data_IF_921049271669
#
_entry.id   IF_921049271669
#
_cell.length_a   1.000
_cell.length_b   1.000
_cell.length_c   1.000
_cell.angle_alpha   90.00
_cell.angle_beta   90.00
_cell.angle_gamma   90.00
#
_symmetry.space_group_name_H-M   'P 1'
#
loop_
_entity.id
_entity.type
_entity.pdbx_description
1 polymer ?
#
# COMPACT_ATOMS: atom_id res chain seq x y z
N UNK A 1 -9.87 -8.82 -10.44
CA UNK A 1 -8.58 -9.49 -10.20
C UNK A 1 -8.50 -9.48 -8.59
N UNK A 2 -8.22 -11.10 -8.83
CA UNK A 2 -8.53 -11.51 -7.09
C UNK A 2 -7.48 -12.86 -7.49
N UNK A 3 -6.06 -12.76 -6.69
CA UNK A 3 -5.38 -13.67 -6.60
C UNK A 3 -6.01 -14.88 -5.47
N UNK A 4 -4.91 -15.89 -5.80
CA UNK A 4 -5.53 -16.75 -4.67
C UNK A 4 -4.49 -16.84 -3.04
N UNK A 5 -3.63 -18.36 -2.70
CA UNK A 5 -2.58 -18.49 -1.86
C UNK A 5 -1.68 -18.54 -2.19
N UNK A 6 -0.38 -17.90 -1.80
CA UNK A 6 0.25 -17.70 -2.33
C UNK A 6 0.84 -16.85 -2.85
N UNK A 7 2.35 -16.96 -4.01
CA UNK A 7 2.93 -15.32 -4.41
C UNK A 7 2.22 -15.88 -5.81
N UNK A 8 1.48 -14.98 -6.48
CA UNK A 8 0.63 -14.46 -7.66
C UNK A 8 1.80 -13.23 -8.41
N UNK A 9 1.05 -13.70 -9.34
CA UNK A 9 1.20 -12.48 -10.91
C UNK A 9 0.07 -12.00 -11.52
N UNK A 10 -0.51 -11.09 -10.98
CA UNK A 10 -1.68 -10.78 -11.63
C UNK A 10 -1.12 -9.25 -12.67
N UNK A 11 -2.12 -8.99 -13.60
CA UNK A 11 -2.11 -8.21 -14.83
C UNK A 11 -3.50 -7.59 -15.29
N UNK A 12 -3.93 -6.61 -14.89
CA UNK A 12 -4.84 -6.51 -15.12
C UNK A 12 -5.09 -6.04 -16.31
N UNK A 13 -4.32 -5.43 -17.61
CA UNK A 13 -4.52 -4.88 -18.59
C UNK A 13 -4.61 -3.72 -19.08
N UNK A 14 -6.24 -3.68 -19.54
CA UNK A 14 -6.65 -2.37 -20.38
C UNK A 14 -7.95 -2.11 -19.49
N UNK A 15 -8.38 -0.49 -19.08
CA UNK A 15 -9.52 -0.27 -18.28
C UNK A 15 -9.13 -0.29 -16.95
N UNK A 16 -9.94 0.35 -16.25
CA UNK A 16 -10.29 0.15 -14.71
C UNK A 16 -10.31 -0.48 -13.97
N UNK A 17 -8.97 -1.39 -13.38
CA UNK A 17 -8.79 -2.53 -12.74
C UNK A 17 -8.96 -2.56 -11.28
N UNK A 18 -9.29 -3.50 -10.58
CA UNK A 18 -9.05 -4.13 -9.17
C UNK A 18 -8.35 -5.24 -9.15
N UNK A 19 -7.12 -4.99 -7.75
CA UNK A 19 -5.96 -5.69 -7.97
C UNK A 19 -6.44 -6.43 -6.57
N UNK A 20 -6.48 -7.46 -6.16
CA UNK A 20 -6.11 -7.97 -4.55
C UNK A 20 -5.26 -9.57 -4.90
N UNK A 21 -4.27 -9.13 -4.15
CA UNK A 21 -3.16 -10.06 -4.23
C UNK A 21 -3.37 -11.28 -3.49
N UNK A 22 -3.69 -11.67 -2.36
CA UNK A 22 -4.28 -12.30 -1.43
C UNK A 22 -3.40 -12.35 -0.58
N UNK A 23 -2.89 -13.92 0.26
CA UNK A 23 -2.14 -13.87 1.06
C UNK A 23 -0.71 -14.93 0.18
N UNK A 24 0.35 -14.20 0.60
CA UNK A 24 1.68 -14.28 -0.28
C UNK A 24 2.36 -13.22 -0.31
N UNK A 25 3.58 -13.10 -1.15
CA UNK A 25 4.04 -12.20 -1.83
C UNK A 25 3.68 -11.80 -3.30
N UNK A 26 2.85 -11.03 -3.62
CA UNK A 26 2.30 -11.05 -5.05
C UNK A 26 2.90 -10.00 -6.20
N UNK A 27 2.70 -9.71 -7.30
CA UNK A 27 3.55 -9.16 -8.15
C UNK A 27 1.87 -8.66 -9.50
N UNK A 28 2.06 -7.32 -8.78
CA UNK A 28 0.57 -6.47 -9.47
C UNK A 28 0.91 -5.58 -10.33
N UNK A 29 0.12 -6.04 -11.34
CA UNK A 29 0.56 -4.92 -12.49
C UNK A 29 -1.07 -4.31 -13.32
N UNK A 30 -1.35 -3.11 -12.90
CA UNK A 30 -2.50 -2.18 -13.36
C UNK A 30 -2.17 -2.48 -14.38
N UNK A 31 -1.44 -1.86 -15.32
CA UNK A 31 -1.51 -1.58 -16.78
C UNK A 31 -1.91 -0.15 -17.20
N UNK A 32 -2.92 -0.03 -18.41
CA UNK A 32 -3.54 0.78 -18.85
C UNK A 32 -5.21 1.93 -17.83
N UNK A 33 -4.48 3.11 -17.88
CA UNK A 33 -6.01 3.48 -17.05
C UNK A 33 -5.73 3.55 -15.62
N UNK A 34 -6.92 3.73 -14.86
CA UNK A 34 -7.10 4.20 -13.72
C UNK A 34 -6.92 2.54 -12.80
N UNK A 35 -5.85 2.02 -11.83
CA UNK A 35 -6.15 1.31 -11.26
C UNK A 35 -6.35 1.16 -9.97
N UNK A 36 -6.71 -0.10 -9.57
CA UNK A 36 -6.56 -0.16 -7.73
C UNK A 36 -6.09 -1.30 -7.46
N UNK A 37 -5.23 -1.23 -6.50
CA UNK A 37 -4.72 -2.13 -5.75
C UNK A 37 -4.95 -2.28 -4.31
N UNK A 38 -5.65 -3.25 -4.34
CA UNK A 38 -6.21 -3.53 -2.40
C UNK A 38 -5.47 -4.14 -1.93
N UNK A 39 -5.26 -3.71 -0.36
CA UNK A 39 -4.63 -4.50 0.41
C UNK A 39 -5.33 -5.43 1.72
N UNK A 40 -6.09 -6.40 1.60
CA UNK A 40 -7.21 -6.69 2.90
C UNK A 40 -6.93 -8.17 2.97
N UNK A 41 -5.46 -8.43 3.81
CA UNK A 41 -5.04 -9.41 4.36
C UNK A 41 -4.01 -9.42 5.29
N UNK A 42 -3.79 -10.31 5.96
CA UNK A 42 -2.65 -9.87 7.28
C UNK A 42 -1.43 -9.86 6.78
N UNK A 43 -1.08 -8.47 7.16
CA UNK A 43 0.74 -8.21 7.31
C UNK A 43 1.76 -8.80 7.61
N UNK A 44 2.51 -8.87 6.80
CA UNK A 44 3.77 -9.75 6.89
C UNK A 44 4.92 -9.39 5.85
N UNK A 45 6.09 -8.59 6.73
CA UNK A 45 7.28 -8.27 5.77
C UNK A 45 8.43 -9.63 5.09
N UNK A 46 7.73 -10.77 5.32
CA UNK A 46 8.57 -11.49 4.89
C UNK A 46 7.80 -12.58 4.19
N UNK A 47 6.56 -13.03 4.45
CA UNK A 47 5.51 -13.83 3.50
C UNK A 47 4.59 -13.25 3.15
N UNK A 48 4.02 -11.87 3.11
CA UNK A 48 2.97 -11.05 2.13
C UNK A 48 3.37 -10.03 2.17
N UNK A 49 4.56 -9.95 1.70
CA UNK A 49 4.85 -8.29 0.72
C UNK A 49 5.36 -8.49 -0.57
N UNK A 50 4.00 -7.31 -0.60
CA UNK A 50 3.72 -7.54 -2.56
C UNK A 50 4.55 -6.46 -3.16
N UNK A 51 4.95 -6.93 -4.11
CA UNK A 51 4.79 -5.55 -5.36
C UNK A 51 4.60 -5.27 -6.59
N UNK A 52 4.27 -3.56 -6.56
CA UNK A 52 3.01 -3.27 -7.41
C UNK A 52 4.39 -2.72 -8.58
N UNK A 53 3.95 -2.91 -9.76
CA UNK A 53 5.18 -2.63 -10.61
C UNK A 53 5.21 -2.10 -11.73
N UNK A 54 4.16 -0.68 -11.71
CA UNK A 54 3.00 0.12 -12.57
C UNK A 54 2.69 1.19 -12.18
N UNK A 55 2.66 1.60 -10.91
CA UNK A 55 1.86 2.53 -10.35
C UNK A 55 2.08 3.59 -10.80
N UNK A 56 1.25 4.30 -11.17
CA UNK A 56 0.92 5.73 -11.53
C UNK A 56 0.18 7.08 -10.26
N UNK A 57 0.91 7.57 -9.59
CA UNK A 57 0.31 8.48 -8.98
C UNK A 57 -0.57 9.64 -9.69
N UNK A 58 -1.45 10.01 -8.58
CA UNK A 58 -2.69 10.80 -9.48
C UNK A 58 -3.45 10.08 -10.46
N UNK A 59 -3.31 9.01 -11.02
CA UNK A 59 -4.33 7.94 -11.52
C UNK A 59 -4.90 6.68 -10.53
N UNK A 60 -3.96 5.85 -10.20
CA UNK A 60 -4.06 4.40 -9.83
C UNK A 60 -4.37 5.08 -8.43
N UNK A 61 -4.85 4.07 -7.30
CA UNK A 61 -4.78 4.00 -5.93
C UNK A 61 -4.55 2.85 -5.37
N UNK A 62 -4.08 3.13 -3.97
CA UNK A 62 -3.83 1.69 -3.27
C UNK A 62 -4.89 2.26 -1.89
N UNK A 63 -5.86 0.71 -2.05
CA UNK A 63 -7.08 0.88 -1.14
C UNK A 63 -6.22 -0.15 -0.08
N UNK A 64 -6.81 0.54 1.48
CA UNK A 64 -6.55 -0.46 2.45
C UNK A 64 -7.81 -0.78 3.27
N UNK A 65 -7.99 -2.03 3.89
CA UNK A 65 -9.14 -2.74 4.28
C UNK A 65 -8.84 -1.91 6.25
N UNK A 66 -9.70 -1.44 6.66
CA UNK A 66 -9.54 -0.98 8.17
C UNK A 66 -9.42 -1.98 8.67
N UNK A 67 -10.17 -3.37 8.16
CA UNK A 67 -10.06 -4.15 9.45
C UNK A 67 -8.69 -4.95 8.94
N UNK A 68 -7.70 -4.88 8.67
CA UNK A 68 -6.06 -5.00 8.26
C UNK A 68 -5.42 -3.62 8.96
N UNK A 69 -5.79 -2.87 8.79
CA UNK A 69 -4.56 -1.60 9.20
C UNK A 69 -6.18 -1.06 10.53
N UNK A 70 -5.83 -1.62 11.08
CA UNK A 70 -7.16 -1.29 12.61
C UNK A 70 -6.54 0.54 13.47
N UNK A 71 -5.28 1.20 12.73
CA UNK A 71 -5.32 2.62 13.29
C UNK A 71 -6.12 3.47 12.35
N UNK A 72 -6.23 3.18 11.06
CA UNK A 72 -7.04 3.90 10.37
C UNK A 72 -8.50 4.15 10.30
N UNK A 73 -8.75 4.33 11.29
CA UNK A 73 -10.55 4.05 11.90
C UNK A 73 -11.39 5.09 10.45
N UNK A 74 -11.02 5.68 9.83
CA UNK A 74 -11.63 6.75 8.55
C UNK A 74 -11.83 6.21 7.45
N UNK A 75 -12.85 5.94 6.95
CA UNK A 75 -13.20 5.23 4.84
C UNK A 75 -12.85 6.53 4.44
N UNK A 76 -12.31 6.57 3.52
CA UNK A 76 -11.76 7.41 2.51
C UNK A 76 -10.84 7.76 2.56
N UNK A 77 -10.16 8.99 1.42
CA UNK A 77 -8.83 9.65 1.21
C UNK A 77 -8.17 9.61 2.69
N UNK A 78 -6.79 9.33 2.73
CA UNK A 78 -5.23 8.85 3.70
C UNK A 78 -5.63 10.12 4.01
N UNK A 79 -6.12 10.88 5.84
CA UNK A 79 -5.63 11.87 6.61
C UNK A 79 -4.47 12.31 6.14
N UNK A 80 -3.10 13.40 5.61
CA UNK A 80 -2.10 13.82 5.60
C UNK A 80 -1.37 13.70 7.40
N UNK A 81 -2.54 13.89 8.15
CA UNK A 81 -1.66 13.50 9.43
C UNK A 81 -1.30 12.04 10.14
N UNK A 82 -1.89 11.12 9.23
CA UNK A 82 -1.63 9.99 9.02
C UNK A 82 -0.41 8.87 7.91
N UNK A 83 0.29 10.65 7.01
CA UNK A 83 1.29 9.85 6.25
C UNK A 83 2.47 10.35 6.43
N UNK A 84 3.57 9.12 6.42
CA UNK A 84 4.91 10.29 6.57
C UNK A 84 6.01 9.59 5.86
N UNK A 85 7.20 10.61 5.25
CA UNK A 85 8.08 9.93 4.71
C UNK A 85 8.90 8.80 5.63
N UNK A 86 8.85 7.49 5.19
CA UNK A 86 9.46 6.61 5.76
C UNK A 86 11.01 6.90 5.68
N UNK A 87 11.52 7.45 5.18
CA UNK A 87 12.93 7.71 4.82
C UNK A 87 13.45 8.72 5.95
N UNK A 88 12.60 9.33 6.84
CA UNK A 88 13.26 10.16 7.68
C UNK A 88 12.14 9.09 9.15
N UNK A 89 11.27 8.50 8.58
CA UNK A 89 10.05 8.19 10.24
C UNK A 89 9.82 8.78 10.65
N UNK A 90 8.42 8.13 11.45
CA UNK A 90 7.26 9.23 11.72
C UNK A 90 7.75 10.17 12.83
N UNK A 91 6.51 10.95 12.97
CA UNK A 91 7.43 12.56 13.64
C UNK A 91 6.31 12.82 14.53
N UNK A 92 5.00 12.12 14.79
CA UNK A 92 4.07 12.68 15.38
C UNK A 92 3.58 10.61 15.60
N UNK A 93 2.56 10.94 17.24
CA UNK A 93 2.02 9.65 17.48
C UNK A 93 0.59 8.82 16.52
N UNK A 94 0.68 9.65 15.55
CA UNK A 94 -0.70 9.26 14.44
C UNK A 94 0.00 9.02 13.07
N UNK A 95 0.88 8.71 12.99
CA UNK A 95 2.04 8.57 11.74
C UNK A 95 1.85 6.88 11.18
N UNK A 96 1.02 6.81 11.05
CA UNK A 96 0.49 5.37 10.47
C UNK A 96 1.12 4.60 9.17
N UNK A 97 0.93 5.51 8.56
CA UNK A 97 1.42 5.03 6.63
C UNK A 97 2.95 6.05 6.29
N UNK A 98 3.62 4.62 5.91
CA UNK A 98 5.00 5.00 5.67
C UNK A 98 5.10 4.90 4.15
N UNK A 99 5.79 6.20 3.89
CA UNK A 99 6.29 5.69 2.11
C UNK A 99 7.85 6.34 2.13
N UNK A 100 8.94 5.53 1.86
CA UNK A 100 10.20 6.20 1.76
C UNK A 100 10.37 5.75 -0.22
N UNK A 101 10.48 7.09 -0.88
CA UNK A 101 10.53 7.47 -2.34
C UNK A 101 11.68 7.03 -2.88
N UNK A 102 12.65 6.71 -1.98
CA UNK A 102 13.76 6.15 -2.45
C UNK A 102 13.82 4.89 -3.05
N UNK A 103 13.10 4.00 -2.16
CA UNK A 103 13.41 2.46 -2.54
C UNK A 103 11.75 2.05 -2.69
N UNK A 104 10.48 2.53 -2.67
CA UNK A 104 9.38 2.42 -3.07
C UNK A 104 8.41 1.79 -2.04
N UNK A 105 9.17 1.69 -0.89
CA UNK A 105 8.67 0.40 0.40
C UNK A 105 7.29 1.44 0.71
N UNK A 106 6.37 0.59 1.14
CA UNK A 106 5.09 1.02 1.68
C UNK A 106 5.23 0.48 3.45
N UNK A 107 4.83 1.23 4.16
CA UNK A 107 4.94 0.55 5.43
C UNK A 107 3.59 0.58 6.48
N UNK A 108 3.13 -0.36 7.13
CA UNK A 108 2.05 0.17 8.17
C UNK A 108 2.84 0.24 9.71
N UNK A 109 2.58 1.11 9.98
CA UNK A 109 2.70 1.50 11.85
C UNK A 109 1.77 1.17 12.36
N UNK A 110 1.91 0.42 13.21
CA UNK A 110 0.23 0.48 14.35
C UNK A 110 0.72 1.31 15.21
N UNK A 111 2.42 1.59 15.71
CA UNK A 111 2.44 1.97 17.16
C UNK A 111 2.11 3.22 16.99
N UNK A 112 2.47 4.09 15.52
CA UNK A 112 1.93 5.38 15.08
C UNK A 112 3.73 6.17 15.45
N UNK A 113 4.44 5.50 15.86
CA UNK A 113 5.47 6.27 16.41
C UNK A 113 7.25 5.98 16.49
N UNK A 114 8.05 6.37 16.78
CA UNK A 114 9.22 6.18 16.75
C UNK A 114 9.78 4.96 15.57
N UNK A 115 11.16 3.97 16.27
CA UNK A 115 11.52 3.36 15.73
C UNK A 115 11.00 1.97 15.97
N UNK A 116 10.32 1.05 15.14
CA UNK A 116 9.97 -0.28 15.27
C UNK A 116 8.75 -0.77 15.24
N UNK A 117 8.63 -1.31 15.14
CA UNK A 117 6.91 -2.12 15.17
C UNK A 117 6.03 -1.63 13.46
N UNK A 118 6.47 -0.91 12.60
CA UNK A 118 6.18 -1.11 11.02
C UNK A 118 6.57 -2.28 10.23
N UNK A 119 5.84 -2.44 10.06
CA UNK A 119 5.72 -3.57 9.08
C UNK A 119 5.71 -3.33 7.14
N UNK A 120 6.29 -3.75 6.77
CA UNK A 120 6.36 -3.49 4.97
C UNK A 120 5.17 -4.52 4.82
N UNK A 121 3.93 -3.85 3.69
CA UNK A 121 3.73 -4.45 2.86
C UNK A 121 3.61 -4.38 1.53
N UNK A 122 4.32 -3.22 1.14
CA UNK A 122 4.25 -2.96 -0.21
C UNK A 122 5.49 -2.83 -0.57
N UNK A 123 6.06 -2.74 -2.36
CA UNK A 123 6.64 -1.93 -2.32
C UNK A 123 5.70 -1.66 -4.20
N UNK A 124 6.08 0.03 -4.25
CA UNK A 124 6.42 0.64 -5.30
C UNK A 124 7.18 0.50 -5.83
N UNK A 125 7.50 -0.57 -7.54
CA UNK A 125 8.57 -0.51 -8.47
C UNK A 125 8.78 0.98 -8.98
N UNK A 126 8.00 1.87 -9.66
CA UNK A 126 7.84 3.20 -10.24
C UNK A 126 8.60 4.11 -9.53
N UNK A 127 8.54 3.90 -7.87
CA UNK A 127 9.11 4.92 -7.03
C UNK A 127 8.24 6.57 -7.59
N UNK A 128 7.14 6.53 -7.22
CA UNK A 128 6.70 7.61 -7.95
C UNK A 128 6.48 8.68 -6.94
N UNK A 129 6.33 9.98 -6.78
CA UNK A 129 5.82 11.27 -5.91
C UNK A 129 4.01 10.64 -5.37
N UNK A 130 4.27 10.04 -4.58
CA UNK A 130 3.12 9.35 -3.84
C UNK A 130 2.26 10.29 -3.28
N UNK A 131 1.03 10.81 -2.76
CA UNK A 131 0.51 11.42 -1.92
C UNK A 131 -0.50 10.94 -1.12
N UNK A 132 -1.15 11.31 -0.14
CA UNK A 132 -2.24 11.06 0.66
C UNK A 132 -3.59 10.95 -0.05
N UNK A 133 -3.64 11.45 -1.59
CA UNK A 133 -4.67 11.54 -2.63
C UNK A 133 -4.65 9.96 -2.91
N UNK A 134 -3.76 9.43 -3.32
CA UNK A 134 -3.44 7.92 -3.74
C UNK A 134 -3.98 6.73 -2.95
N UNK A 135 -4.26 7.21 -2.07
CA UNK A 135 -4.45 6.78 -0.72
C UNK A 135 -5.46 6.08 -0.31
N UNK A 136 -6.72 5.09 -0.27
CA UNK A 136 -7.99 5.22 0.21
C UNK A 136 -8.25 3.83 1.21
N UNK A 137 -8.98 4.01 2.14
CA UNK A 137 -9.13 3.57 3.24
C UNK A 137 -10.84 3.32 3.57
N UNK A 138 -10.87 1.60 3.40
CA UNK A 138 -12.31 1.21 2.83
C UNK A 138 -12.87 0.18 3.94
#
# INVERSE_FOLDING_TARGET
MIGSTGNDNLTGGTGADKLIGGTGSDTLTGGADADVFIFNTALNATTNLDVVTDFTAGSDHIYLENAIFGKLLYTGILKAANFYDASIGPTDANDFIGYDSTTGALYYDANGSGAGGAVQFATLSTHPTLTVADIVII
#
